data_IF_238798748062
#
_entry.id   IF_238798748062
#
_cell.length_a   1.000
_cell.length_b   1.000
_cell.length_c   1.000
_cell.angle_alpha   90.00
_cell.angle_beta   90.00
_cell.angle_gamma   90.00
#
_symmetry.space_group_name_H-M   'P 1'
#
loop_
_entity.id
_entity.type
_entity.pdbx_description
1 polymer ?
#
# COMPACT_ATOMS: atom_id res chain seq x y z
N UNK A 1 -15.72 -2.92 -16.49
CA UNK A 1 -15.79 -2.42 -14.81
C UNK A 1 -14.60 -3.23 -14.58
N UNK A 2 -13.60 -2.69 -14.03
CA UNK A 2 -12.57 -3.36 -13.67
C UNK A 2 -12.32 -3.10 -11.88
N UNK A 3 -11.54 -4.44 -11.09
CA UNK A 3 -11.79 -4.34 -9.68
C UNK A 3 -10.10 -4.56 -9.71
N UNK A 4 -9.78 -3.70 -8.73
CA UNK A 4 -8.67 -3.39 -8.22
C UNK A 4 -8.18 -3.51 -6.81
N UNK A 5 -7.74 -3.95 -6.00
CA UNK A 5 -6.41 -4.24 -4.99
C UNK A 5 -5.85 -3.95 -4.74
N UNK A 6 -5.35 -3.30 -4.04
CA UNK A 6 -3.64 -2.28 -3.35
C UNK A 6 -3.72 -2.23 -1.85
N UNK A 7 -2.12 -3.08 -1.73
CA UNK A 7 -1.69 -2.58 -0.44
C UNK A 7 -0.63 -1.85 -0.70
N UNK A 8 -0.04 -1.66 0.79
CA UNK A 8 1.24 -1.11 0.60
C UNK A 8 1.95 -1.45 2.18
N UNK A 9 3.43 -1.60 1.82
CA UNK A 9 4.72 -1.90 3.12
C UNK A 9 5.43 -1.48 2.69
N UNK A 10 6.14 -0.77 3.80
CA UNK A 10 7.48 -0.19 4.09
C UNK A 10 8.16 0.05 4.90
N UNK A 11 9.77 0.43 4.95
CA UNK A 11 10.39 0.36 6.31
C UNK A 11 11.50 -0.71 6.64
N UNK A 12 10.49 -2.28 6.54
CA UNK A 12 11.55 -3.34 6.69
C UNK A 12 10.97 -4.67 5.91
N UNK A 13 11.61 -5.33 6.19
CA UNK A 13 11.28 -6.84 5.28
C UNK A 13 10.05 -7.64 5.97
N UNK A 14 9.76 -7.38 6.68
CA UNK A 14 8.76 -7.81 8.25
C UNK A 14 7.17 -7.16 7.29
N UNK A 15 7.42 -5.95 6.80
CA UNK A 15 6.40 -5.11 6.10
C UNK A 15 6.06 -5.72 4.64
N UNK A 16 6.94 -5.91 3.78
CA UNK A 16 7.46 -6.12 2.30
C UNK A 16 7.08 -7.56 2.79
N UNK A 17 7.73 -8.56 3.39
CA UNK A 17 6.77 -9.88 3.60
C UNK A 17 5.19 -9.69 3.77
N UNK A 18 4.79 -8.95 4.59
CA UNK A 18 3.30 -9.14 5.00
C UNK A 18 2.82 -8.25 3.83
N UNK A 19 2.57 -8.06 2.46
CA UNK A 19 2.75 -7.73 1.48
C UNK A 19 2.48 -8.37 0.61
N UNK A 20 3.47 -9.32 0.45
CA UNK A 20 3.35 -10.43 -0.61
C UNK A 20 2.86 -11.58 0.12
N UNK A 21 2.59 -11.84 1.30
CA UNK A 21 1.53 -12.67 2.55
C UNK A 21 0.38 -12.52 1.42
N UNK A 22 -0.40 -11.64 1.79
CA UNK A 22 -1.57 -10.53 1.70
C UNK A 22 -1.55 -10.63 -0.22
N UNK A 23 -0.60 -10.10 -0.65
CA UNK A 23 -0.89 -10.54 -2.20
C UNK A 23 -1.58 -11.61 -2.93
N UNK A 24 -0.74 -12.74 -2.36
CA UNK A 24 -0.73 -13.97 -2.59
C UNK A 24 -2.02 -14.68 -2.51
N UNK A 25 -2.67 -14.50 -0.77
CA UNK A 25 -3.64 -14.69 -0.45
C UNK A 25 -5.18 -14.44 -1.09
N UNK A 26 -5.01 -12.75 -1.91
CA UNK A 26 -5.96 -11.97 -2.47
C UNK A 26 -5.76 -12.93 -3.97
N UNK A 27 -5.06 -12.91 -4.54
CA UNK A 27 -4.79 -13.40 -5.95
C UNK A 27 -5.57 -14.84 -5.88
N UNK A 28 -5.52 -15.60 -4.55
CA UNK A 28 -6.32 -17.31 -4.33
C UNK A 28 -7.48 -16.82 -4.69
N UNK A 29 -8.13 -16.05 -4.28
CA UNK A 29 -9.41 -15.84 -4.72
C UNK A 29 -10.48 -15.33 -5.34
N UNK A 30 -9.51 -14.86 -6.96
CA UNK A 30 -9.83 -14.60 -7.80
C UNK A 30 -11.00 -13.12 -8.40
N UNK A 31 -10.93 -12.93 -7.20
CA UNK A 31 -12.35 -11.38 -6.97
C UNK A 31 -11.19 -10.21 -7.80
N UNK A 32 -10.47 -10.21 -8.13
CA UNK A 32 -9.46 -8.68 -8.83
C UNK A 32 -8.84 -8.87 -9.82
N UNK A 33 -9.22 -8.01 -10.90
CA UNK A 33 -8.85 -8.10 -11.98
C UNK A 33 -7.19 -7.71 -11.97
N UNK A 34 -6.87 -7.20 -10.94
CA UNK A 34 -5.34 -5.99 -10.88
C UNK A 34 -5.29 -5.95 -9.42
N UNK A 35 -4.09 -6.73 -8.86
CA UNK A 35 -3.88 -6.50 -7.82
C UNK A 35 -2.45 -5.85 -7.81
N UNK A 36 -2.58 -4.90 -6.89
CA UNK A 36 -1.24 -3.46 -6.99
C UNK A 36 -0.58 -3.76 -5.32
N UNK A 37 0.87 -4.24 -5.37
CA UNK A 37 1.43 -4.49 -4.12
C UNK A 37 2.54 -3.13 -4.41
N UNK A 38 2.59 -2.06 -3.48
CA UNK A 38 3.64 -0.89 -3.36
C UNK A 38 4.50 -1.10 -2.12
N UNK A 39 5.69 -0.80 -2.44
CA UNK A 39 6.26 -0.26 -1.21
C UNK A 39 7.13 0.66 -1.13
N UNK A 40 8.23 1.28 -0.30
CA UNK A 40 8.32 2.46 -0.02
C UNK A 40 9.53 3.26 -1.72
N UNK A 41 9.81 2.06 -2.45
CA UNK A 41 10.39 2.55 -3.81
C UNK A 41 8.87 3.23 -4.41
N UNK A 42 7.81 3.20 -4.24
CA UNK A 42 7.24 3.65 -4.82
C UNK A 42 6.62 5.11 -4.77
N UNK A 43 7.26 5.45 -3.15
CA UNK A 43 6.92 7.23 -2.71
C UNK A 43 8.37 7.39 -2.98
N UNK A 44 9.77 7.14 -2.99
CA UNK A 44 11.00 7.22 -3.25
C UNK A 44 11.19 7.37 -4.74
N UNK A 45 10.55 7.41 -5.48
CA UNK A 45 10.34 7.04 -6.93
C UNK A 45 9.52 8.75 -7.22
N UNK A 46 8.64 8.59 -6.37
CA UNK A 46 7.66 9.99 -6.69
C UNK A 46 8.41 11.30 -6.36
N UNK A 47 9.39 11.93 -7.12
CA UNK A 47 9.74 13.25 -6.91
C UNK A 47 8.76 14.22 -6.01
N UNK A 48 7.38 15.08 -6.72
CA UNK A 48 6.77 15.51 -5.49
C UNK A 48 6.43 15.17 -4.41
N UNK A 49 6.01 13.97 -4.47
CA UNK A 49 5.85 13.38 -3.07
C UNK A 49 6.86 13.56 -2.26
N UNK A 50 8.44 12.79 -2.16
CA UNK A 50 9.28 12.04 -1.82
C UNK A 50 9.88 14.00 -1.07
N UNK A 51 10.08 14.89 -1.98
CA UNK A 51 10.77 16.09 -1.61
C UNK A 51 9.75 16.69 -0.59
N UNK A 52 8.41 16.90 -0.15
CA UNK A 52 8.05 17.18 0.47
C UNK A 52 7.68 16.66 1.70
N UNK A 53 7.79 15.12 1.51
CA UNK A 53 7.76 14.33 2.89
C UNK A 53 8.71 13.73 3.30
N UNK A 54 9.69 13.13 2.66
CA UNK A 54 10.72 12.84 2.65
C UNK A 54 11.21 12.59 4.32
N UNK A 55 11.60 14.03 4.86
CA UNK A 55 11.97 14.54 6.28
C UNK A 55 11.04 13.57 7.49
N UNK A 56 9.45 14.56 6.82
CA UNK A 56 8.89 13.85 8.17
C UNK A 56 8.80 12.40 8.17
N UNK A 57 8.99 11.74 6.98
CA UNK A 57 8.62 10.22 7.23
C UNK A 57 9.86 9.53 8.09
N UNK A 58 11.61 10.00 7.60
CA UNK A 58 12.36 9.78 8.22
C UNK A 58 12.31 10.08 9.83
N UNK A 59 11.99 11.07 10.17
CA UNK A 59 12.29 10.94 11.43
C UNK A 59 10.77 10.57 12.59
N UNK A 60 9.89 10.20 11.89
CA UNK A 60 8.65 9.70 12.12
C UNK A 60 8.26 8.14 11.75
N UNK A 61 9.28 7.19 12.31
CA UNK A 61 9.11 5.72 11.56
C UNK A 61 8.01 4.84 11.84
N UNK A 62 7.18 5.46 12.61
CA UNK A 62 5.97 4.50 12.84
C UNK A 62 4.91 5.11 11.68
N UNK A 63 4.38 4.20 11.34
CA UNK A 63 3.90 3.97 10.43
C UNK A 63 4.00 4.53 9.02
N UNK A 64 5.45 4.51 9.19
CA UNK A 64 6.46 5.13 7.80
C UNK A 64 5.50 6.83 7.84
N UNK A 65 5.89 7.35 8.99
CA UNK A 65 5.55 9.06 8.74
C UNK A 65 4.34 8.99 8.69
N UNK A 66 3.47 8.15 10.02
CA UNK A 66 2.12 8.26 10.38
C UNK A 66 1.46 8.27 9.37
N UNK A 67 1.43 7.49 8.86
CA UNK A 67 0.52 7.35 7.70
C UNK A 67 0.25 8.14 6.40
N UNK A 68 0.45 8.76 6.29
CA UNK A 68 0.72 10.63 5.65
C UNK A 68 0.50 9.91 4.17
N UNK A 69 1.07 9.15 3.99
CA UNK A 69 1.50 8.39 2.55
C UNK A 69 -0.08 7.38 2.06
N UNK A 70 -0.91 7.12 2.93
CA UNK A 70 -1.86 6.79 2.54
C UNK A 70 -3.16 6.83 2.31
N UNK A 71 -3.64 8.63 2.01
CA UNK A 71 -4.71 8.82 1.37
C UNK A 71 -3.53 9.38 -0.29
N UNK A 72 -2.59 9.57 -0.28
CA UNK A 72 -1.63 9.78 -1.68
C UNK A 72 -1.79 8.65 -2.13
N UNK A 73 -1.43 7.58 -1.70
CA UNK A 73 -1.29 6.72 -2.74
C UNK A 73 -2.59 6.60 -3.28
N UNK A 74 -3.50 5.75 -2.63
CA UNK A 74 -4.77 5.61 -2.91
C UNK A 74 -5.28 6.73 -3.70
N UNK A 75 -5.64 7.82 -3.95
CA UNK A 75 -5.84 9.04 -4.65
C UNK A 75 -5.25 9.05 -5.95
N UNK A 76 -3.90 8.51 -5.69
CA UNK A 76 -3.43 8.64 -7.37
C UNK A 76 -3.85 7.27 -8.00
N UNK A 77 -4.04 6.34 -7.28
CA UNK A 77 -4.48 5.36 -7.70
C UNK A 77 -6.43 5.28 -8.83
N UNK A 78 -7.14 6.36 -7.71
CA UNK A 78 -7.82 6.79 -7.89
C UNK A 78 -7.95 7.47 -9.30
N UNK A 79 -7.21 8.22 -9.65
CA UNK A 79 -6.89 9.19 -10.79
C UNK A 79 -6.74 7.95 -11.99
N UNK A 80 -5.82 7.09 -11.68
CA UNK A 80 -5.93 6.16 -12.71
C UNK A 80 -6.85 5.53 -13.09
N UNK A 81 -7.94 5.32 -12.56
CA UNK A 81 -9.04 4.28 -12.66
C UNK A 81 -10.64 5.03 -13.51
N UNK A 82 -11.01 3.96 -14.27
CA UNK A 82 -12.25 4.60 -14.58
C UNK A 82 -13.37 4.58 -14.54
N UNK A 83 -14.65 5.61 -14.46
CA UNK A 83 -15.96 5.57 -13.75
C UNK A 83 -16.59 3.52 -13.87
N UNK A 84 -16.67 3.69 -12.55
CA UNK A 84 -17.36 2.32 -12.25
C UNK A 84 -16.42 0.97 -12.04
N UNK A 85 -15.59 1.69 -12.28
CA UNK A 85 -14.34 0.88 -11.55
C UNK A 85 -14.07 0.62 -9.94
N UNK A 86 -13.82 -0.17 -9.18
CA UNK A 86 -13.64 -0.27 -7.64
C UNK A 86 -11.97 -0.88 -7.53
N UNK A 87 -12.26 0.33 -6.24
CA UNK A 87 -10.82 -0.18 -5.26
C UNK A 87 -11.27 -0.61 -4.15
N UNK A 88 -10.59 -1.86 -3.62
CA UNK A 88 -10.11 -2.09 -2.04
C UNK A 88 -8.89 -1.91 -1.60
N UNK A 89 -8.86 -1.30 -0.71
CA UNK A 89 -7.62 -0.94 -0.18
C UNK A 89 -7.41 -1.39 1.52
N UNK A 90 -6.56 -2.78 1.52
CA UNK A 90 -6.64 -3.32 2.99
C UNK A 90 -4.76 -3.04 3.32
N UNK A 91 -4.60 -2.95 4.41
CA UNK A 91 -3.30 -2.63 4.77
C UNK A 91 -2.87 -3.84 5.36
N UNK A 92 -1.61 -4.13 5.09
CA UNK A 92 -0.70 -5.67 5.49
C UNK A 92 -0.55 -5.78 6.73
N UNK A 93 -0.17 -6.64 7.44
CA UNK A 93 -0.16 -6.97 8.69
C UNK A 93 1.04 -8.13 8.97
N UNK A 94 1.63 -7.51 9.97
CA UNK A 94 2.99 -8.22 10.50
C UNK A 94 2.14 -9.82 11.06
N UNK A 95 3.04 -10.68 10.59
CA UNK A 95 2.52 -11.90 10.56
C UNK A 95 2.85 -12.14 12.62
N UNK A 96 3.51 -11.59 13.29
CA UNK A 96 3.59 -11.29 14.64
C UNK A 96 2.12 -11.13 15.55
N UNK A 97 1.54 -10.36 14.79
CA UNK A 97 -0.38 -9.59 15.45
C UNK A 97 -1.37 -10.25 14.71
N UNK A 98 -1.53 -11.47 14.61
CA UNK A 98 -2.28 -12.68 14.61
C UNK A 98 -3.31 -12.52 15.71
N UNK A 99 -2.86 -11.97 16.98
CA UNK A 99 -3.55 -12.20 17.66
C UNK A 99 -5.13 -11.40 17.64
N UNK A 100 -4.74 -10.26 16.89
CA UNK A 100 -5.81 -9.59 16.45
C UNK A 100 -7.31 -9.93 15.85
N UNK A 101 -7.17 -11.07 15.43
CA UNK A 101 -8.18 -11.41 14.54
C UNK A 101 -8.10 -12.80 15.36
#
# INVERSE_FOLDING_TARGET
>A
MTTYFLTFGAGNESYHGAVERLSKQISRFELFDKIISLSEDYLQNDNEFWSQHSNFIQNNKIGYGFWIWKPYIILKQLEKMNDGDTLLYLDCCKKSQKSQF
#
